data_IF_907492567664
#
_entry.id   IF_907492567664
#
_cell.length_a   1.000
_cell.length_b   1.000
_cell.length_c   1.000
_cell.angle_alpha   90.00
_cell.angle_beta   90.00
_cell.angle_gamma   90.00
#
_symmetry.space_group_name_H-M   'P 1'
#
loop_
_entity.id
_entity.type
_entity.pdbx_description
1 polymer ?
#
# COMPACT_ATOMS: atom_id res chain seq x y z
N UNK A 1 -11.17 0.15 -16.94
CA UNK A 1 -10.08 -1.53 -16.64
C UNK A 1 -9.07 -1.10 -16.16
N UNK A 2 -9.11 -0.75 -15.09
CA UNK A 2 -7.83 -0.05 -14.41
C UNK A 2 -7.78 -0.52 -12.85
N UNK A 3 -7.97 -1.75 -12.35
CA UNK A 3 -7.99 -1.93 -10.94
C UNK A 3 -6.68 -2.61 -10.98
N UNK A 4 -6.00 -3.37 -11.74
CA UNK A 4 -4.79 -3.73 -11.74
C UNK A 4 -3.68 -3.04 -10.86
N UNK A 5 -3.50 -1.63 -11.26
CA UNK A 5 -2.69 -0.81 -10.99
C UNK A 5 -2.44 -0.21 -9.40
N UNK A 6 -3.79 -0.18 -9.17
CA UNK A 6 -3.82 0.34 -7.52
C UNK A 6 -3.49 -0.72 -6.52
N UNK A 7 -3.31 -1.79 -6.53
CA UNK A 7 -3.01 -2.58 -5.77
C UNK A 7 -1.25 -2.88 -6.28
N UNK A 8 -0.84 -3.35 -7.68
CA UNK A 8 0.39 -3.03 -7.85
C UNK A 8 0.86 -1.69 -7.36
N UNK A 9 0.45 -0.47 -7.53
CA UNK A 9 0.74 0.36 -6.66
C UNK A 9 1.20 0.51 -5.35
N UNK A 10 0.18 -0.25 -4.38
CA UNK A 10 0.29 -0.01 -3.13
C UNK A 10 1.36 -0.75 -2.43
N UNK A 11 1.64 -1.98 -3.60
CA UNK A 11 2.87 -2.74 -3.54
C UNK A 11 4.16 -2.53 -3.41
N UNK A 12 4.59 -1.87 -4.71
CA UNK A 12 5.27 -0.75 -4.86
C UNK A 12 5.93 0.33 -3.78
N UNK A 13 4.68 1.09 -3.06
CA UNK A 13 5.29 1.93 -2.18
C UNK A 13 5.01 1.38 -0.60
N UNK A 14 4.84 -0.20 -0.48
CA UNK A 14 4.93 -1.12 0.84
C UNK A 14 6.55 -1.19 0.62
N UNK A 15 6.77 -1.49 -0.50
CA UNK A 15 8.31 -1.45 -0.67
C UNK A 15 9.46 -0.21 -0.59
N UNK A 16 8.63 0.70 -0.56
CA UNK A 16 9.20 1.67 -0.25
C UNK A 16 9.74 1.93 1.38
N UNK A 17 11.19 2.34 1.75
CA UNK A 17 10.75 2.76 3.41
C UNK A 17 10.23 3.84 3.42
N UNK A 18 9.60 4.70 2.61
CA UNK A 18 8.23 5.90 2.89
C UNK A 18 7.49 5.48 3.68
N UNK A 19 6.84 4.26 3.39
CA UNK A 19 5.41 3.43 4.01
C UNK A 19 5.96 3.14 5.09
N UNK A 20 5.62 3.05 5.97
CA UNK A 20 5.84 2.25 7.45
C UNK A 20 4.54 1.14 7.64
N UNK A 21 3.40 1.32 7.05
CA UNK A 21 2.02 0.49 6.79
C UNK A 21 1.41 1.01 6.45
N UNK A 22 0.09 0.05 6.09
CA UNK A 22 -0.80 0.48 4.84
C UNK A 22 -1.47 1.93 5.05
N UNK A 23 -1.70 2.20 5.89
CA UNK A 23 -2.20 3.51 6.45
C UNK A 23 -1.47 4.37 5.28
N UNK A 24 -0.22 4.40 5.49
CA UNK A 24 0.68 5.81 4.64
C UNK A 24 0.80 4.87 2.60
N UNK A 25 0.39 3.71 2.66
CA UNK A 25 0.60 3.20 1.49
C UNK A 25 -0.82 3.93 1.09
N UNK A 26 -2.29 3.79 1.44
CA UNK A 26 -3.25 4.41 1.34
C UNK A 26 -3.63 5.65 0.96
N UNK A 27 -2.51 6.62 1.73
CA UNK A 27 -2.49 7.77 1.86
C UNK A 27 -1.34 8.41 0.41
N UNK A 28 -0.71 7.50 0.42
CA UNK A 28 0.32 7.67 -0.62
C UNK A 28 -0.69 7.26 -2.22
N UNK A 29 -1.29 6.39 -2.52
CA UNK A 29 -2.45 6.20 -3.43
C UNK A 29 -3.20 7.17 -3.67
N UNK A 30 -3.17 7.64 -2.22
CA UNK A 30 -4.75 9.43 -2.22
C UNK A 30 -3.78 9.95 -2.74
N UNK A 31 -3.18 10.37 -2.53
CA UNK A 31 -2.41 11.44 -2.79
C UNK A 31 -2.08 11.82 -4.72
N UNK A 32 -1.87 10.29 -5.01
CA UNK A 32 -1.37 10.18 -6.39
C UNK A 32 -2.44 10.17 -7.22
N UNK A 33 -4.04 10.44 -6.71
CA UNK A 33 -5.44 10.29 -7.56
C UNK A 33 -5.80 9.50 -7.50
N UNK A 34 -5.58 8.42 -6.38
CA UNK A 34 -6.84 7.01 -6.55
C UNK A 34 -8.03 7.63 -6.07
N UNK A 35 -9.18 6.91 -6.51
CA UNK A 35 -10.30 7.21 -6.23
C UNK A 35 -10.62 6.13 -4.71
N UNK A 36 -11.35 6.71 -3.56
CA UNK A 36 -11.54 6.32 -2.65
C UNK A 36 -12.28 4.69 -2.67
N UNK A 37 -12.81 4.49 -4.34
CA UNK A 37 -13.13 3.17 -4.64
C UNK A 37 -11.95 1.85 -4.51
N UNK A 38 -11.62 2.40 -5.48
CA UNK A 38 -10.23 1.95 -5.65
C UNK A 38 -9.15 1.64 -4.15
N UNK A 39 -9.51 2.38 -3.33
CA UNK A 39 -8.84 2.39 -2.24
C UNK A 39 -9.64 1.46 -1.23
N UNK A 40 -11.00 1.68 -1.23
CA UNK A 40 -11.79 0.57 -0.54
C UNK A 40 -11.24 -1.10 -0.71
N UNK A 41 -11.03 -1.25 -1.66
CA UNK A 41 -9.92 -2.92 -1.65
C UNK A 41 -8.96 -2.92 -0.71
N UNK A 42 -8.37 -1.88 0.07
CA UNK A 42 -6.92 -2.30 1.21
C UNK A 42 -7.80 -2.15 2.50
N UNK A 43 -9.05 -1.39 2.50
CA UNK A 43 -10.01 -1.60 4.04
C UNK A 43 -10.20 -3.21 4.04
N UNK A 44 -9.75 -4.30 3.33
CA UNK A 44 -10.01 -5.53 4.12
C UNK A 44 -8.45 -5.92 4.74
N UNK A 45 -9.04 -6.37 5.90
CA UNK A 45 -7.98 -7.00 7.25
C UNK A 45 -6.85 -7.67 6.51
N UNK A 46 -7.20 -8.90 5.91
CA UNK A 46 -5.77 -9.57 4.94
C UNK A 46 -5.27 -8.73 4.21
N UNK A 47 -5.48 -7.35 3.13
CA UNK A 47 -4.75 -7.55 2.52
C UNK A 47 -3.69 -5.99 3.07
N UNK A 48 -4.65 -5.51 4.36
CA UNK A 48 -3.69 -4.68 5.06
C UNK A 48 -2.79 -5.58 6.10
N UNK A 49 -3.06 -6.70 6.85
CA UNK A 49 -1.72 -7.23 6.86
C UNK A 49 -0.84 -7.43 5.94
N UNK A 50 -1.12 -7.59 4.83
CA UNK A 50 0.08 -8.67 3.99
C UNK A 50 0.75 -7.46 3.66
N UNK A 51 0.34 -6.34 3.29
CA UNK A 51 0.87 -4.44 3.31
C UNK A 51 2.29 -4.19 4.30
N UNK A 52 1.44 -4.54 5.40
CA UNK A 52 1.93 -3.79 6.46
C UNK A 52 3.08 -4.83 6.54
N UNK A 53 3.24 -6.56 6.70
CA UNK A 53 4.27 -7.39 6.69
C UNK A 53 5.45 -6.99 5.70
N UNK A 54 4.81 -6.60 4.34
CA UNK A 54 5.54 -6.62 3.28
C UNK A 54 7.04 -5.51 3.90
N UNK A 55 5.85 -3.76 4.10
CA UNK A 55 6.39 -2.79 4.99
C UNK A 55 7.23 -3.01 6.29
N UNK A 56 7.08 -3.74 6.86
CA UNK A 56 8.07 -3.87 7.80
C UNK A 56 8.95 -4.75 7.67
N UNK A 57 9.24 -6.14 6.56
CA UNK A 57 10.12 -6.78 6.44
C UNK A 57 11.22 -5.56 5.09
N UNK A 58 10.60 -4.29 4.80
CA UNK A 58 11.50 -3.76 3.52
C UNK A 58 12.49 -2.94 5.04
N UNK A 59 11.30 -2.45 5.71
CA UNK A 59 11.96 -1.24 7.04
C UNK A 59 13.20 -2.27 7.34
N UNK A 60 12.92 -3.44 7.78
CA UNK A 60 14.01 -3.76 8.71
C UNK A 60 15.50 -4.40 7.38
N UNK A 61 15.28 -4.37 6.35
CA UNK A 61 15.95 -4.23 5.43
C UNK A 61 17.06 -3.58 5.01
N UNK A 62 16.46 -1.93 5.26
CA UNK A 62 17.18 -0.84 4.94
C UNK A 62 17.62 -0.55 6.13
N UNK A 63 17.74 -1.12 7.41
CA UNK A 63 18.82 -0.90 8.47
C UNK A 63 19.92 -1.59 8.84
#
# INVERSE_FOLDING_TARGET
MNRTHVVERAYQLARTPECLNTGDVVKALSAEGYSNADISHFQGASIRADLNRICKATAAQAA
#
